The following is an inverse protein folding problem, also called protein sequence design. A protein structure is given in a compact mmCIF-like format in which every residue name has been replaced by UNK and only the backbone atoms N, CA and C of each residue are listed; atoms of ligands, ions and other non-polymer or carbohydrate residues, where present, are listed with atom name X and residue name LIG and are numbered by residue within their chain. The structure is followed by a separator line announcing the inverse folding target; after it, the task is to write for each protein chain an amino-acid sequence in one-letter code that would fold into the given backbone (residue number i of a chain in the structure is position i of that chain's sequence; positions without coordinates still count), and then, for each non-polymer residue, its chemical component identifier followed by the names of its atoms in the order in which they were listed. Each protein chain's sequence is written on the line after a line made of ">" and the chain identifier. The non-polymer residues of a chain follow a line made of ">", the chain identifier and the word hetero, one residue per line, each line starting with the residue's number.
data_IF_537845488997
#
_entry.id   IF_537845488997
#
_cell.length_a   1.000
_cell.length_b   1.000
_cell.length_c   1.000
_cell.angle_alpha   90.00
_cell.angle_beta   90.00
_cell.angle_gamma   90.00
#
_symmetry.space_group_name_H-M   'P 1'
#
loop_
_entity.id
_entity.type
_entity.pdbx_description
1 polymer ?
#
# COMPACT_ATOMS: atom_id res chain seq x y z
N UNK A 1 -8.20 7.47 -17.36
CA UNK A 1 -6.73 6.29 -16.43
C UNK A 1 -6.42 7.53 -15.06
N UNK A 2 -5.96 8.65 -14.51
CA UNK A 2 -5.83 8.91 -13.98
C UNK A 2 -6.81 8.97 -12.72
N UNK A 3 -8.32 9.70 -12.76
CA UNK A 3 -9.20 9.52 -11.95
C UNK A 3 -9.13 7.63 -11.54
N UNK A 4 -8.66 6.68 -12.23
CA UNK A 4 -8.80 5.45 -11.60
C UNK A 4 -7.41 4.74 -10.99
N UNK A 5 -6.49 5.48 -11.12
CA UNK A 5 -5.02 5.60 -10.28
C UNK A 5 -5.41 6.24 -8.57
N UNK A 6 -6.05 7.55 -9.29
CA UNK A 6 -6.66 8.10 -7.45
C UNK A 6 -7.17 7.27 -6.94
N UNK A 7 -9.13 6.14 -7.45
CA UNK A 7 -9.72 5.24 -6.66
C UNK A 7 -8.87 4.10 -6.19
N UNK A 8 -8.00 3.32 -6.91
CA UNK A 8 -7.02 2.78 -6.73
C UNK A 8 -6.47 3.06 -5.19
N UNK A 9 -6.27 4.06 -5.25
CA UNK A 9 -4.63 4.73 -4.40
C UNK A 9 -6.02 4.64 -2.82
N UNK A 10 -6.83 5.24 -3.13
CA UNK A 10 -8.06 5.70 -2.16
C UNK A 10 -8.59 4.16 -1.80
N UNK A 11 -8.64 3.23 -2.57
CA UNK A 11 -9.06 1.75 -2.12
C UNK A 11 -7.64 1.44 -1.35
N UNK A 12 -6.74 1.23 -1.54
CA UNK A 12 -5.56 1.10 -1.03
C UNK A 12 -5.57 1.57 0.18
N UNK A 13 -5.53 2.68 0.53
CA UNK A 13 -5.89 3.53 2.13
C UNK A 13 -6.80 2.67 2.71
N UNK A 14 -7.88 2.28 2.34
CA UNK A 14 -9.22 1.80 2.42
C UNK A 14 -8.74 0.81 3.44
N UNK A 15 -7.96 -0.54 2.56
CA UNK A 15 -7.76 -1.67 3.41
C UNK A 15 -6.15 -1.66 4.15
N UNK A 16 -5.16 -0.96 3.84
CA UNK A 16 -4.28 -0.80 4.58
C UNK A 16 -4.18 0.01 5.95
N UNK A 17 -5.03 0.98 5.68
CA UNK A 17 -5.43 1.38 7.50
C UNK A 17 -5.80 0.55 8.52
N UNK A 18 -7.08 -0.40 8.10
CA UNK A 18 -7.50 -1.21 9.11
C UNK A 18 -6.17 -2.59 9.22
N UNK A 19 -5.21 -2.85 7.83
CA UNK A 19 -4.09 -4.16 8.40
C UNK A 19 -3.23 -3.40 9.23
N UNK A 20 -2.70 -2.56 8.71
CA UNK A 20 -1.67 -1.55 9.74
C UNK A 20 -1.73 -1.28 10.87
N UNK A 21 -3.32 -1.20 11.84
CA UNK A 21 -3.64 -1.63 12.77
C UNK A 21 -3.46 -2.67 13.38
N UNK A 22 -4.00 -3.84 12.35
CA UNK A 22 -3.89 -5.29 13.14
C UNK A 22 -2.43 -5.08 13.67
N UNK A 23 -1.35 -4.99 12.27
CA UNK A 23 0.15 -5.05 12.71
C UNK A 23 0.32 -4.36 13.81
N UNK A 24 0.25 -3.39 14.25
CA UNK A 24 0.59 -2.63 15.25
C UNK A 24 0.06 -3.68 16.65
N UNK A 25 -1.49 -3.95 16.50
CA UNK A 25 -1.85 -5.07 17.94
C UNK A 25 -1.00 -6.39 18.30
N UNK A 26 -0.30 -7.10 16.64
CA UNK A 26 0.42 -8.24 16.95
C UNK A 26 1.79 -7.69 16.98
N UNK A 27 2.53 -6.40 17.00
CA UNK A 27 3.78 -5.96 16.94
C UNK A 27 4.47 -6.31 16.17
N UNK A 28 4.06 -6.94 14.83
CA UNK A 28 4.82 -7.23 13.57
C UNK A 28 6.37 -6.48 12.87
N UNK A 29 6.33 -5.39 13.14
CA UNK A 29 7.25 -4.62 12.96
C UNK A 29 8.13 -4.46 14.06
N UNK A 30 7.60 -4.91 15.20
CA UNK A 30 8.53 -5.13 16.67
C UNK A 30 9.70 -6.74 16.33
N UNK A 31 8.91 -7.45 15.71
CA UNK A 31 9.79 -8.62 15.66
C UNK A 31 10.54 -8.22 14.26
N UNK A 32 11.02 -7.64 13.54
CA UNK A 32 11.54 -6.76 12.63
C UNK A 32 12.96 -6.18 13.56
N UNK A 33 13.25 -5.73 14.53
CA UNK A 33 13.44 -4.84 15.53
C UNK A 33 12.87 -3.65 14.93
N UNK A 34 11.88 -2.74 14.70
CA UNK A 34 11.92 -1.57 14.49
C UNK A 34 10.74 -1.38 15.72
N UNK A 35 11.53 -0.09 16.14
CA UNK A 35 10.34 0.87 17.48
C UNK A 35 8.70 1.23 16.86
N UNK A 36 7.98 1.03 17.61
CA UNK A 36 6.61 1.29 17.02
C UNK A 36 6.25 2.80 16.92
N UNK A 37 7.23 3.59 17.53
CA UNK A 37 6.90 5.10 17.42
C UNK A 37 7.55 4.87 15.82
N UNK A 38 9.06 4.51 15.38
CA UNK A 38 9.55 4.70 13.88
C UNK A 38 8.18 3.91 13.29
N UNK A 39 7.91 2.91 13.57
CA UNK A 39 6.58 2.36 12.29
C UNK A 39 5.09 3.65 12.55
N UNK A 40 5.03 4.03 13.38
CA UNK A 40 3.95 5.05 13.38
C UNK A 40 4.57 6.39 12.21
N UNK A 41 5.70 6.98 12.77
CA UNK A 41 5.86 7.75 11.61
C UNK A 41 5.89 7.50 10.22
N UNK A 42 6.86 6.47 9.99
CA UNK A 42 6.66 5.92 8.56
C UNK A 42 5.14 5.57 8.23
N UNK A 43 4.31 5.29 8.84
CA UNK A 43 3.04 4.91 8.37
C UNK A 43 1.94 6.35 8.15
N UNK A 44 2.16 7.46 8.97
CA UNK A 44 1.76 8.74 8.96
C UNK A 44 2.83 9.02 7.48
N UNK A 45 3.41 9.12 7.45
CA UNK A 45 4.55 10.21 6.34
C UNK A 45 4.14 9.29 5.03
N UNK A 46 3.86 7.66 5.03
CA UNK A 46 3.00 7.21 3.73
C UNK A 46 1.88 7.07 3.54
N UNK A 47 0.66 7.81 4.04
CA UNK A 47 -0.43 8.52 4.22
C UNK A 47 -0.65 9.76 3.65
N UNK A 48 -0.04 10.51 3.96
CA UNK A 48 0.30 11.72 3.70
C UNK A 48 0.77 12.36 2.38
N UNK A 49 1.97 10.99 2.29
CA UNK A 49 2.44 11.35 0.53
C UNK A 49 1.14 10.34 -0.50
N UNK A 50 0.41 9.79 -0.13
CA UNK A 50 -0.84 9.55 -0.97
C UNK A 50 -1.59 10.31 -1.19
N UNK A 51 -1.71 11.27 0.05
CA UNK A 51 -2.93 12.22 -0.11
C UNK A 51 -2.69 13.57 -1.06
N UNK A 52 -0.89 13.34 -0.48
CA UNK A 52 -0.31 14.91 -1.44
C UNK A 52 -0.06 13.99 -3.22
N UNK A 53 0.00 12.71 -2.89
CA UNK A 53 0.32 12.39 -4.50
C UNK A 53 -1.17 12.48 -5.20
N UNK A 54 -2.41 12.05 -4.50
CA UNK A 54 -3.74 12.16 -4.72
C UNK A 54 -4.07 14.06 -5.27
N UNK A 55 -3.84 14.93 -4.43
CA UNK A 55 -3.91 16.23 -5.02
C UNK A 55 -3.00 16.46 -5.88
N UNK A 56 -1.98 16.71 -5.99
CA UNK A 56 -1.26 16.72 -7.25
C UNK A 56 -1.50 15.81 -8.84
N UNK A 57 -1.93 14.64 -8.85
CA UNK A 57 -2.69 13.59 -10.06
C UNK A 57 -3.96 14.84 -10.46
N UNK A 58 -4.62 14.70 -9.52
CA UNK A 58 -5.65 15.85 -9.74
C UNK A 58 -5.59 17.02 -10.09
N UNK A 59 -4.19 17.62 -10.16
CA UNK A 59 -4.14 19.01 -10.72
C UNK A 59 -3.37 18.94 -12.11
N UNK A 60 -3.63 17.61 -12.66
CA UNK A 60 -2.74 17.34 -13.56
C UNK A 60 -1.54 17.07 -13.69
N UNK A 61 -0.74 17.38 -12.44
CA UNK A 61 1.06 16.53 -12.19
C UNK A 61 1.56 15.69 -12.51
N UNK A 62 2.23 15.63 -13.34
CA UNK A 62 3.50 14.28 -13.32
C UNK A 62 3.82 13.50 -12.32
N UNK A 63 4.02 14.46 -11.56
CA UNK A 63 4.94 13.67 -10.12
C UNK A 63 3.71 13.46 -9.49
N UNK A 64 2.98 13.65 -9.40
CA UNK A 64 1.32 13.07 -8.58
C UNK A 64 1.73 11.61 -8.75
N UNK A 65 1.58 11.17 -10.19
CA UNK A 65 1.37 10.00 -10.80
C UNK A 65 2.39 9.16 -10.46
N UNK A 66 3.60 9.55 -10.69
CA UNK A 66 4.73 9.32 -10.28
C UNK A 66 5.07 8.61 -8.43
N UNK A 67 4.43 9.49 -7.43
CA UNK A 67 4.30 9.33 -6.66
C UNK A 67 3.46 8.78 -5.92
N UNK A 68 2.03 8.49 -6.71
CA UNK A 68 0.93 7.32 -6.49
C UNK A 68 1.40 5.91 -6.60
N UNK A 69 2.73 5.92 -7.82
CA UNK A 69 2.89 4.53 -8.61
C UNK A 69 4.06 3.97 -7.61
N UNK A 70 5.05 4.93 -7.13
CA UNK A 70 5.93 4.67 -6.35
C UNK A 70 5.16 4.09 -4.85
N UNK A 71 4.38 4.58 -4.19
CA UNK A 71 3.32 4.57 -2.93
C UNK A 71 2.73 3.02 -3.20
N UNK A 72 1.93 2.77 -4.30
CA UNK A 72 1.45 1.46 -4.87
C UNK A 72 2.56 0.28 -4.35
N UNK A 73 3.99 0.35 -4.93
CA UNK A 73 4.99 -0.37 -5.51
C UNK A 73 5.55 -0.91 -3.60
N UNK A 74 5.44 0.06 -2.83
CA UNK A 74 6.14 0.27 -2.05
C UNK A 74 5.14 -0.76 -0.87
N UNK A 75 3.43 -0.19 -0.77
CA UNK A 75 2.89 -0.93 -0.70
C UNK A 75 2.76 -2.82 -0.64
N UNK A 76 2.74 -2.61 -2.23
CA UNK A 76 2.94 -4.29 -2.74
C UNK A 76 3.99 -5.10 -2.12
N UNK A 77 5.28 -4.65 -2.31
CA UNK A 77 6.57 -5.40 -2.61
C UNK A 77 6.51 -5.23 -0.29
N UNK A 78 6.26 -4.59 0.13
CA UNK A 78 6.04 -4.39 1.86
C UNK A 78 5.39 -5.55 2.25
N UNK A 79 4.25 -5.29 1.52
CA UNK A 79 2.77 -6.41 2.14
C UNK A 79 3.65 -7.87 2.14
N UNK A 80 4.20 -8.00 0.56
CA UNK A 80 4.81 -9.10 -0.16
C UNK A 80 6.05 -9.82 0.70
N UNK A 81 7.46 -8.93 1.79
CA UNK A 81 8.07 -8.89 2.07
C UNK A 81 7.91 -9.56 3.76
N UNK A 82 6.75 -9.08 4.09
CA UNK A 82 6.33 -9.11 5.69
C UNK A 82 5.85 -10.21 5.60
N UNK A 83 4.59 -10.36 5.07
CA UNK A 83 3.20 -11.57 5.37
C UNK A 83 3.38 -12.66 4.04
N UNK A 84 4.33 -12.12 2.96
CA UNK A 84 3.68 -13.67 1.55
C UNK A 84 4.25 -14.83 2.47
N UNK A 85 5.00 -15.47 3.10
CA UNK A 85 5.10 -16.42 3.59
C UNK A 85 4.25 -16.80 4.97
N UNK A 86 3.50 -16.12 5.37
CA UNK A 86 2.31 -16.36 6.27
C UNK A 86 0.81 -16.53 5.22
N UNK A 87 0.24 -15.55 4.34
CA UNK A 87 -0.47 -15.99 3.25
C UNK A 87 -0.29 -16.88 2.91
N UNK A 88 1.08 -17.89 2.50
CA UNK A 88 1.07 -19.34 1.51
C UNK A 88 1.30 -20.40 2.73
N UNK A 89 1.58 -19.83 3.73
CA UNK A 89 2.42 -21.54 4.94
C UNK A 89 1.41 -21.08 5.84
N UNK A 90 0.76 -20.11 6.70
CA UNK A 90 0.23 -20.38 8.28
C UNK A 90 -0.82 -20.89 8.60
N UNK A 91 -1.56 -21.75 7.09
CA UNK A 91 -3.07 -22.49 7.19
C UNK A 91 -4.13 -21.77 8.24
N UNK A 92 -4.80 -22.32 8.75
CA UNK A 92 -5.92 -21.66 9.66
C UNK A 92 -5.35 -20.96 10.87
N UNK A 93 -4.17 -21.39 10.89
CA UNK A 93 -3.85 -20.67 12.36
C UNK A 93 -3.16 -18.74 12.63
N UNK A 94 -3.79 -17.75 11.06
CA UNK A 94 -3.04 -16.59 10.69
C UNK A 94 -3.94 -15.87 11.76
N UNK A 95 -3.55 -15.71 12.41
CA UNK A 95 -4.39 -14.13 12.97
C UNK A 95 -5.75 -13.84 13.33
N UNK A 96 -6.07 -13.41 12.58
CA UNK A 96 -7.58 -12.25 12.83
C UNK A 96 -8.41 -13.60 11.39
N UNK A 97 -7.43 -14.96 10.91
CA UNK A 97 -7.77 -15.76 10.12
C UNK A 97 -7.94 -14.95 8.70
N UNK A 98 -9.04 -15.49 8.18
CA UNK A 98 -9.27 -14.91 6.67
C UNK A 98 -9.60 -13.69 6.13
N UNK A 99 -9.55 -12.89 7.43
CA UNK A 99 -10.03 -10.98 6.86
C UNK A 99 -8.52 -10.46 6.78
N UNK A 100 -7.34 -10.61 7.49
CA UNK A 100 -6.09 -10.54 7.70
C UNK A 100 -5.61 -10.65 6.16
N UNK A 101 -5.80 -11.84 5.76
CA UNK A 101 -5.34 -12.54 4.58
C UNK A 101 -6.06 -11.77 3.58
N UNK A 102 -7.24 -11.35 3.54
CA UNK A 102 -8.37 -10.66 2.47
C UNK A 102 -7.66 -9.35 2.22
N UNK A 103 -7.25 -8.44 3.46
CA UNK A 103 -6.88 -7.63 3.83
C UNK A 103 -5.28 -7.20 3.25
N UNK A 104 -4.37 -8.25 3.33
CA UNK A 104 -2.89 -8.12 2.38
C UNK A 104 -3.35 -8.53 1.65
N UNK A 105 -3.94 -9.78 0.91
CA UNK A 105 -4.08 -9.94 -0.85
C UNK A 105 -4.65 -8.83 -1.88
N UNK A 106 -5.59 -7.86 -0.77
CA UNK A 106 -6.16 -6.47 -1.34
C UNK A 106 -4.84 -5.05 -1.11
N UNK A 107 -4.11 -5.45 -0.56
CA UNK A 107 -3.24 -4.67 -0.50
C UNK A 107 -2.16 -4.56 -1.13
N UNK A 108 -1.41 -5.97 -1.78
CA UNK A 108 -0.61 -6.34 -2.74
C UNK A 108 -0.95 -6.18 -4.16
N UNK A 109 -2.61 -6.62 -4.56
CA UNK A 109 -3.17 -6.24 -5.62
C UNK A 109 -3.21 -4.77 -6.29
N UNK A 110 -3.78 -3.80 -5.09
CA UNK A 110 -4.02 -3.03 -5.46
C UNK A 110 -2.80 -1.82 -5.24
N UNK A 111 -2.05 -2.66 -4.94
CA UNK A 111 -0.36 -1.67 -4.69
C UNK A 111 -0.05 -1.72 -6.00
N UNK A 112 0.39 -3.30 -6.62
CA UNK A 112 0.26 -3.48 -8.28
C UNK A 112 -0.87 -2.68 -9.43
N UNK A 113 -1.50 -2.76 -9.14
CA UNK A 113 -2.75 -2.06 -10.12
C UNK A 113 -2.45 -0.61 -9.75
N UNK A 114 -2.08 0.12 -9.06
CA UNK A 114 -1.57 1.77 -8.93
C UNK A 114 0.28 1.68 -9.49
N UNK A 115 0.85 0.96 -9.42
CA UNK A 115 2.38 0.70 -10.01
C UNK A 115 1.73 0.72 -11.24
N UNK A 116 1.43 -0.67 -11.71
CA UNK A 116 1.10 -0.75 -13.61
C UNK A 116 0.28 0.57 -14.14
N UNK A 117 -0.82 1.25 -13.40
CA UNK A 117 -1.41 2.28 -13.63
C UNK A 117 -0.64 3.30 -14.05
N UNK A 118 0.33 3.98 -12.77
CA UNK A 118 1.31 4.82 -12.88
C UNK A 118 2.02 4.63 -13.97
N UNK A 119 2.79 4.00 -14.31
CA UNK A 119 3.66 3.41 -15.19
C UNK A 119 2.85 3.52 -16.89
N UNK A 120 1.75 2.98 -17.23
CA UNK A 120 1.06 3.25 -18.53
C UNK A 120 0.76 4.78 -18.35
N UNK A 121 0.39 5.84 -17.73
CA UNK A 121 0.19 7.14 -17.51
C UNK A 121 1.39 7.79 -17.95
N UNK A 122 2.65 7.33 -17.67
CA UNK A 122 3.89 7.86 -17.99
C UNK A 122 4.41 7.82 -19.11
N UNK A 123 4.29 6.57 -19.94
CA UNK A 123 4.21 5.95 -21.16
C UNK A 123 3.44 6.93 -22.28
N UNK A 124 2.24 7.06 -22.09
CA UNK A 124 1.28 7.80 -23.00
C UNK A 124 1.50 9.35 -22.62
N UNK A 125 2.14 9.53 -22.14
CA UNK A 125 2.55 11.13 -21.64
C UNK A 125 3.76 11.74 -22.89
N UNK A 126 4.52 10.61 -23.30
CA UNK A 126 5.88 10.53 -23.72
C UNK A 126 5.66 10.48 -24.93
N UNK A 127 4.39 9.45 -25.64
CA UNK A 127 4.84 9.41 -27.15
C UNK A 127 3.90 10.44 -27.50
#
# INVERSE_FOLDING_TARGET
>A
MRVALVMVTCLLIAVSFPHALEDFHYGDLLRLGIPASITYALLATAYALQLIGIALTLRGSASGVVLLGVMGAVWCLGAVFVHGRDLLFAGAGYRHGMISRALESLIIVLGMFAAALAVRLRVTATA
#
